data_IF_137784215070
#
_entry.id   IF_137784215070
#
_cell.length_a   1.000
_cell.length_b   1.000
_cell.length_c   1.000
_cell.angle_alpha   90.00
_cell.angle_beta   90.00
_cell.angle_gamma   90.00
#
_symmetry.space_group_name_H-M   'P 1'
#
loop_
_entity.id
_entity.type
_entity.pdbx_description
1 polymer ?
#
# COMPACT_ATOMS: atom_id res chain seq x y z
N UNK A 1 -11.64 -24.41 4.19
CA UNK A 1 -11.52 -22.63 4.34
C UNK A 1 -9.60 -22.71 3.65
N UNK A 2 -9.06 -21.80 2.45
CA UNK A 2 -7.84 -21.70 2.02
C UNK A 2 -6.88 -21.55 3.17
N UNK A 3 -7.11 -20.83 4.56
CA UNK A 3 -6.36 -20.30 5.35
C UNK A 3 -6.50 -21.09 6.63
N UNK A 4 -6.77 -22.35 6.73
CA UNK A 4 -7.42 -22.90 8.43
C UNK A 4 -6.54 -23.42 9.41
N UNK A 5 -5.21 -23.73 8.75
CA UNK A 5 -4.40 -24.07 9.91
C UNK A 5 -3.48 -22.56 10.04
N UNK A 6 -3.58 -21.39 9.29
CA UNK A 6 -3.04 -20.16 10.23
C UNK A 6 -3.80 -19.55 10.67
N UNK A 7 -5.63 -19.46 10.35
CA UNK A 7 -6.57 -18.98 11.45
C UNK A 7 -6.40 -19.54 12.93
N UNK A 8 -6.26 -20.89 13.15
CA UNK A 8 -6.32 -21.63 14.08
C UNK A 8 -5.04 -21.02 15.12
N UNK A 9 -4.01 -20.75 14.49
CA UNK A 9 -2.79 -20.17 15.22
C UNK A 9 -3.54 -18.44 15.44
N UNK A 10 -3.61 -17.76 15.04
CA UNK A 10 -3.91 -16.57 15.13
C UNK A 10 -5.04 -16.81 15.96
N UNK A 11 -6.27 -17.32 16.10
CA UNK A 11 -7.27 -17.22 17.17
C UNK A 11 -6.60 -17.84 18.87
N UNK A 12 -5.41 -18.21 18.84
CA UNK A 12 -4.64 -18.65 19.98
C UNK A 12 -4.65 -17.15 21.39
N UNK A 13 -4.88 -16.76 22.32
CA UNK A 13 -4.37 -15.85 22.72
C UNK A 13 -3.16 -15.21 22.89
N UNK A 14 -3.52 -13.77 22.41
CA UNK A 14 -2.01 -12.95 22.05
C UNK A 14 -2.03 -12.34 21.21
N UNK A 15 -2.39 -13.33 19.96
CA UNK A 15 -2.57 -13.27 18.69
C UNK A 15 -3.86 -12.06 17.84
N UNK A 16 -4.01 -11.53 18.93
CA UNK A 16 -5.51 -10.17 18.26
C UNK A 16 -4.77 -9.43 17.18
N UNK A 17 -3.92 -8.67 17.69
CA UNK A 17 -3.48 -7.80 16.61
C UNK A 17 -2.91 -8.10 15.24
N UNK A 18 -2.02 -9.37 15.61
CA UNK A 18 -1.67 -10.29 14.11
C UNK A 18 -3.02 -10.97 13.54
N UNK A 19 -4.53 -10.97 13.81
CA UNK A 19 -5.27 -11.75 13.39
C UNK A 19 -6.21 -10.54 12.86
N UNK A 20 -6.22 -9.66 13.13
CA UNK A 20 -6.50 -8.19 13.16
C UNK A 20 -6.02 -7.62 11.35
N UNK A 21 -4.96 -7.61 11.59
CA UNK A 21 -3.82 -7.44 10.95
C UNK A 21 -4.01 -8.02 9.23
N UNK A 22 -4.05 -9.46 10.03
CA UNK A 22 -4.33 -10.23 8.71
C UNK A 22 -5.69 -10.27 7.72
N UNK A 23 -7.10 -10.35 8.23
CA UNK A 23 -8.32 -9.84 8.25
C UNK A 23 -8.15 -8.29 7.04
N UNK A 24 -7.60 -7.26 8.37
CA UNK A 24 -7.39 -5.91 7.28
C UNK A 24 -6.68 -6.32 5.95
N UNK A 25 -5.78 -7.14 5.57
CA UNK A 25 -4.61 -6.96 4.64
C UNK A 25 -5.77 -7.80 3.12
N UNK A 26 -6.81 -8.42 4.10
CA UNK A 26 -7.73 -9.15 3.00
C UNK A 26 -9.03 -8.33 2.51
N UNK A 27 -9.36 -7.62 3.23
CA UNK A 27 -10.21 -6.35 2.65
C UNK A 27 -9.81 -5.42 2.27
N UNK A 28 -8.83 -5.08 2.68
CA UNK A 28 -7.77 -3.71 1.59
C UNK A 28 -7.63 -4.35 0.39
N UNK A 29 -6.97 -5.65 0.17
CA UNK A 29 -6.67 -6.35 -1.57
C UNK A 29 -8.04 -6.17 -1.98
N UNK A 30 -8.93 -6.81 -1.07
CA UNK A 30 -10.78 -7.12 -2.29
C UNK A 30 -11.06 -5.51 -2.34
N UNK A 31 -10.47 -4.14 -1.24
CA UNK A 31 -11.42 -2.90 -1.89
C UNK A 31 -10.08 -2.44 -2.83
N UNK A 32 -9.06 -2.70 -2.75
CA UNK A 32 -8.26 -1.18 -3.62
C UNK A 32 -8.15 -2.54 -4.97
N UNK A 33 -8.49 -3.75 -5.19
CA UNK A 33 -8.51 -4.41 -6.15
C UNK A 33 -9.46 -4.26 -6.95
N UNK A 34 -10.58 -3.95 -6.31
CA UNK A 34 -12.28 -3.63 -7.20
C UNK A 34 -12.08 -2.16 -7.36
N UNK A 35 -11.74 -1.11 -7.07
CA UNK A 35 -11.24 -0.22 -7.13
C UNK A 35 -10.32 0.20 -8.24
N UNK A 36 -9.51 -0.45 -8.43
CA UNK A 36 -8.80 -0.73 -9.75
C UNK A 36 -9.19 -1.12 -10.86
N UNK A 37 -9.96 -2.13 -10.83
CA UNK A 37 -10.32 -2.60 -11.91
C UNK A 37 -11.39 -1.81 -12.42
N UNK A 38 -12.35 -1.37 -11.30
CA UNK A 38 -13.32 -0.31 -11.98
C UNK A 38 -13.27 0.94 -12.28
N UNK A 39 -12.10 1.58 -11.78
CA UNK A 39 -11.68 2.92 -12.07
C UNK A 39 -10.67 3.23 -12.68
N UNK A 40 -9.90 1.81 -12.92
CA UNK A 40 -8.71 2.81 -14.33
C UNK A 40 -9.33 3.27 -15.23
N UNK A 41 -10.35 2.56 -16.04
CA UNK A 41 -11.00 3.06 -17.43
C UNK A 41 -11.55 4.97 -16.98
N UNK A 42 -12.16 5.31 -15.73
CA UNK A 42 -12.87 6.40 -15.84
C UNK A 42 -11.57 7.55 -15.28
N UNK A 43 -11.01 7.04 -14.25
CA UNK A 43 -10.16 7.71 -14.03
C UNK A 43 -9.01 8.20 -14.91
N UNK A 44 -8.54 7.23 -15.65
CA UNK A 44 -7.17 7.48 -16.84
C UNK A 44 -8.39 8.80 -17.63
N UNK A 45 -9.38 8.43 -18.33
CA UNK A 45 -10.68 9.06 -19.27
C UNK A 45 -10.19 10.39 -18.70
N UNK A 46 -10.70 10.21 -17.18
CA UNK A 46 -10.56 12.56 -16.58
C UNK A 46 -9.25 13.10 -16.46
N UNK A 47 -8.06 11.87 -15.84
CA UNK A 47 -6.46 12.77 -15.81
C UNK A 47 -6.07 13.03 -16.96
N UNK A 48 -5.84 11.54 -18.04
CA UNK A 48 -5.67 12.07 -19.42
C UNK A 48 -6.10 12.13 -20.22
N UNK A 49 -7.22 11.62 -20.78
CA UNK A 49 -8.41 11.55 -21.45
C UNK A 49 -9.02 12.99 -21.67
N UNK A 50 -10.08 12.79 -22.79
CA UNK A 50 -10.25 14.18 -23.29
C UNK A 50 -12.20 13.93 -22.26
N UNK A 51 -12.19 13.05 -21.20
CA UNK A 51 -13.05 13.26 -20.75
C UNK A 51 -13.63 13.70 -19.35
N UNK A 52 -14.66 14.90 -19.32
CA UNK A 52 -14.89 15.56 -18.30
C UNK A 52 -15.96 14.55 -17.36
N UNK A 53 -16.42 15.80 -16.46
CA UNK A 53 -17.14 15.01 -15.22
C UNK A 53 -18.69 14.68 -15.88
N UNK A 54 -19.36 15.17 -17.25
CA UNK A 54 -20.50 14.68 -17.70
C UNK A 54 -20.63 13.70 -18.82
N UNK A 55 -19.27 13.58 -19.18
CA UNK A 55 -18.54 12.10 -20.42
C UNK A 55 -19.32 11.17 -19.87
N UNK A 56 -20.09 10.12 -20.80
CA UNK A 56 -21.16 9.05 -20.28
C UNK A 56 -19.73 7.72 -20.18
N UNK A 57 -19.91 6.81 -19.24
CA UNK A 57 -19.40 5.71 -19.05
C UNK A 57 -19.79 4.42 -20.32
N UNK A 58 -18.89 4.34 -21.35
CA UNK A 58 -19.15 3.20 -22.16
C UNK A 58 -20.27 3.45 -23.10
N UNK A 59 -21.51 3.35 -23.61
CA UNK A 59 -22.32 3.63 -24.58
C UNK A 59 -22.69 5.16 -24.28
N UNK A 60 -22.81 5.93 -25.60
CA UNK A 60 -23.25 6.86 -25.43
C UNK A 60 -24.83 7.26 -24.74
N UNK A 61 -25.18 7.83 -24.14
CA UNK A 61 -26.79 7.90 -23.32
C UNK A 61 -26.92 6.70 -22.25
N UNK A 62 -25.68 6.10 -21.69
CA UNK A 62 -25.49 5.43 -20.61
C UNK A 62 -26.42 6.03 -19.52
N UNK A 63 -26.61 5.31 -18.63
CA UNK A 63 -26.71 5.87 -16.63
C UNK A 63 -26.06 6.75 -15.82
N UNK A 64 -24.20 6.54 -15.90
CA UNK A 64 -23.90 6.92 -15.51
C UNK A 64 -22.42 7.93 -16.18
N UNK A 65 -21.99 8.90 -15.70
CA UNK A 65 -20.83 9.54 -16.12
C UNK A 65 -19.77 9.31 -15.04
N UNK A 66 -18.70 9.49 -15.76
CA UNK A 66 -17.37 9.64 -15.19
C UNK A 66 -17.24 10.56 -13.71
N UNK A 67 -18.25 11.49 -13.70
CA UNK A 67 -18.78 11.89 -12.19
C UNK A 67 -19.17 11.36 -11.23
N UNK A 68 -20.25 10.38 -11.71
CA UNK A 68 -20.67 9.38 -11.06
C UNK A 68 -19.63 8.15 -10.41
N UNK A 69 -19.32 8.24 -11.42
CA UNK A 69 -18.11 7.13 -10.89
C UNK A 69 -16.85 7.26 -10.06
N UNK A 70 -16.45 8.63 -10.14
CA UNK A 70 -15.79 9.26 -9.49
C UNK A 70 -15.80 9.90 -8.02
N UNK A 71 -16.80 10.02 -8.26
CA UNK A 71 -17.65 10.32 -6.66
C UNK A 71 -18.02 8.72 -5.88
N UNK A 72 -18.32 7.90 -6.82
CA UNK A 72 -18.35 6.78 -5.78
C UNK A 72 -17.24 6.51 -5.35
N UNK A 73 -16.03 6.01 -6.04
CA UNK A 73 -14.97 5.99 -6.16
C UNK A 73 -14.30 6.59 -4.72
N UNK A 74 -14.23 7.98 -4.65
CA UNK A 74 -14.40 8.93 -3.41
C UNK A 74 -14.76 8.40 -2.07
N UNK A 75 -15.78 7.64 -2.09
CA UNK A 75 -16.96 7.34 -1.20
C UNK A 75 -16.30 5.88 -0.79
N UNK A 76 -16.20 4.97 -1.84
CA UNK A 76 -15.27 3.60 -1.46
C UNK A 76 -14.37 4.11 -0.60
N UNK A 77 -13.78 4.74 -1.45
CA UNK A 77 -12.03 4.94 -0.91
C UNK A 77 -12.50 5.07 0.65
N UNK A 78 -13.38 6.26 1.29
CA UNK A 78 -13.63 7.02 2.34
C UNK A 78 -13.73 5.33 3.19
N UNK A 79 -14.79 5.11 2.65
CA UNK A 79 -15.72 4.30 3.71
C UNK A 79 -14.16 2.99 4.34
N UNK A 80 -13.94 2.44 3.13
CA UNK A 80 -11.95 1.70 3.66
C UNK A 80 -11.59 2.07 4.55
N UNK A 81 -11.27 3.72 4.78
CA UNK A 81 -9.87 3.87 5.17
C UNK A 81 -10.87 4.50 6.47
N UNK A 82 -12.10 4.47 6.26
CA UNK A 82 -13.04 4.65 7.86
C UNK A 82 -13.20 3.20 8.89
N UNK A 83 -13.63 2.64 7.60
CA UNK A 83 -13.25 0.92 8.35
C UNK A 83 -11.65 0.39 8.69
N UNK A 84 -10.50 0.76 8.10
CA UNK A 84 -9.68 0.61 8.67
C UNK A 84 -9.27 1.21 10.38
N UNK A 85 -9.51 2.40 10.49
CA UNK A 85 -9.82 3.45 11.23
C UNK A 85 -10.13 2.78 12.34
N UNK A 86 -11.46 2.21 12.86
CA UNK A 86 -12.25 1.71 13.56
C UNK A 86 -11.92 0.36 13.74
N UNK A 87 -11.30 -0.51 12.59
CA UNK A 87 -10.87 -1.81 13.13
C UNK A 87 -9.33 -1.81 13.71
N UNK A 88 -8.71 -0.78 13.15
CA UNK A 88 -7.09 -1.12 13.78
C UNK A 88 -6.35 0.16 14.18
N UNK A 89 -7.26 0.66 15.22
CA UNK A 89 -6.85 2.03 15.90
C UNK A 89 -6.03 1.77 17.18
N UNK A 90 -6.06 0.66 17.88
CA UNK A 90 -5.59 0.14 18.98
C UNK A 90 -4.03 0.00 18.41
N UNK A 91 -3.80 -0.62 17.29
CA UNK A 91 -2.60 -0.60 16.90
C UNK A 91 -1.78 -0.29 15.59
N UNK A 92 -2.19 1.10 15.34
CA UNK A 92 -1.86 1.85 14.45
C UNK A 92 -0.95 3.01 14.93
N UNK A 93 0.20 3.38 14.13
CA UNK A 93 1.14 4.81 15.06
C UNK A 93 0.76 5.80 14.56
N UNK A 94 0.95 6.85 15.51
CA UNK A 94 0.34 8.40 15.43
C UNK A 94 0.48 8.98 14.18
N UNK A 95 1.52 8.68 13.02
CA UNK A 95 1.95 8.84 12.02
C UNK A 95 0.82 8.59 10.55
N UNK A 96 0.48 6.80 10.73
CA UNK A 96 -0.35 6.21 9.93
C UNK A 96 -2.09 6.69 10.37
N UNK A 97 -1.73 6.89 11.68
CA UNK A 97 -3.54 7.25 11.95
C UNK A 97 -3.57 8.94 11.96
N UNK A 98 -2.92 9.60 11.44
CA UNK A 98 -2.90 11.54 11.08
C UNK A 98 -2.93 11.04 9.42
N UNK A 99 -1.73 10.64 8.96
CA UNK A 99 -2.22 9.89 7.27
C UNK A 99 -3.36 9.85 6.62
N UNK A 100 -3.81 8.77 7.39
CA UNK A 100 -5.61 8.44 6.87
C UNK A 100 -6.73 9.54 7.47
N UNK A 101 -6.90 10.26 8.38
CA UNK A 101 -7.24 11.23 9.09
C UNK A 101 -7.22 12.05 7.87
N UNK A 102 -6.01 12.69 7.27
CA UNK A 102 -5.73 13.48 6.43
C UNK A 102 -6.39 13.32 5.04
N UNK A 103 -6.07 11.48 4.74
CA UNK A 103 -6.50 11.50 3.60
C UNK A 103 -8.33 11.90 3.11
N UNK A 104 -8.53 11.70 4.64
CA UNK A 104 -10.48 11.39 4.69
C UNK A 104 -10.74 13.13 4.68
N UNK A 105 -10.20 13.67 5.24
CA UNK A 105 -9.97 15.42 5.02
C UNK A 105 -10.03 16.09 3.90
N UNK A 106 -9.40 15.22 3.31
CA UNK A 106 -8.94 15.93 1.79
C UNK A 106 -9.74 15.50 1.18
N UNK A 107 -10.34 13.84 0.91
CA UNK A 107 -11.34 13.37 0.26
C UNK A 107 -12.80 14.49 0.35
N UNK A 108 -12.63 14.48 1.32
CA UNK A 108 -14.17 14.41 2.04
C UNK A 108 -14.18 16.59 1.58
N UNK A 109 -13.42 17.46 1.88
CA UNK A 109 -13.18 18.63 1.41
C UNK A 109 -13.26 18.42 0.35
N UNK A 110 -12.64 18.05 -0.86
CA UNK A 110 -12.41 18.10 -2.26
C UNK A 110 -14.25 18.07 -2.52
N UNK A 111 -14.72 16.60 -2.64
CA UNK A 111 -16.12 16.36 -2.61
C UNK A 111 -16.87 17.57 -2.55
N UNK A 112 -16.55 18.13 -0.74
CA UNK A 112 -17.66 19.12 -0.21
C UNK A 112 -17.50 20.44 -1.49
N UNK A 113 -16.77 20.79 -1.55
CA UNK A 113 -16.19 22.12 -2.46
C UNK A 113 -16.37 21.93 -3.81
N UNK A 114 -16.30 20.58 -4.29
CA UNK A 114 -16.77 20.31 -5.57
C UNK A 114 -18.30 20.37 -6.19
N UNK A 115 -19.02 20.54 -4.67
CA UNK A 115 -20.25 20.42 -4.97
C UNK A 115 -21.44 21.62 -4.94
N UNK A 116 -20.44 22.31 -4.96
CA UNK A 116 -21.00 23.90 -5.43
C UNK A 116 -19.32 24.31 -6.28
N UNK A 117 -19.18 24.07 -7.46
CA UNK A 117 -18.50 23.88 -8.54
C UNK A 117 -18.33 25.07 -8.78
N UNK A 118 -19.33 26.24 -8.72
CA UNK A 118 -19.59 27.78 -9.34
C UNK A 118 -19.19 28.60 -8.60
N UNK A 119 -18.82 28.82 -7.02
CA UNK A 119 -18.49 29.71 -6.04
C UNK A 119 -16.73 28.90 -5.55
N UNK A 120 -16.50 27.57 -6.16
CA UNK A 120 -15.60 27.03 -5.95
C UNK A 120 -14.77 26.80 -7.22
N UNK A 121 -14.05 27.63 -7.96
CA UNK A 121 -13.28 27.47 -9.30
C UNK A 121 -11.79 26.55 -8.95
N UNK A 122 -11.68 26.31 -7.63
CA UNK A 122 -10.15 25.45 -7.21
C UNK A 122 -10.89 23.86 -6.81
N UNK A 123 -11.94 23.95 -6.84
CA UNK A 123 -12.66 23.01 -6.25
C UNK A 123 -12.42 21.61 -7.44
N UNK A 124 -12.58 21.84 -8.44
CA UNK A 124 -11.67 21.00 -9.92
C UNK A 124 -10.59 20.77 -9.77
N UNK A 125 -9.65 21.29 -9.35
CA UNK A 125 -8.36 21.55 -9.69
C UNK A 125 -7.80 20.63 -8.03
N UNK A 126 -8.43 20.89 -6.74
CA UNK A 126 -8.64 19.82 -5.84
C UNK A 126 -8.94 18.70 -5.83
N UNK A 127 -9.88 18.52 -6.72
CA UNK A 127 -10.57 16.92 -6.71
C UNK A 127 -9.75 16.43 -8.00
N UNK A 128 -9.17 16.91 -8.66
CA UNK A 128 -8.26 16.19 -10.10
C UNK A 128 -6.79 16.21 -8.92
N UNK A 129 -6.13 17.23 -8.23
CA UNK A 129 -4.99 16.55 -7.58
C UNK A 129 -5.24 15.14 -6.88
N UNK A 130 -6.57 15.28 -5.80
CA UNK A 130 -7.30 14.05 -5.05
C UNK A 130 -7.08 12.54 -6.08
N UNK A 131 -7.84 12.52 -7.15
CA UNK A 131 -7.70 11.98 -7.86
C UNK A 131 -6.60 11.22 -8.46
N UNK A 132 -5.24 11.82 -8.11
CA UNK A 132 -4.22 11.59 -8.26
C UNK A 132 -3.61 10.82 -7.74
N UNK A 133 -3.52 11.79 -6.86
CA UNK A 133 -2.82 10.76 -4.96
C UNK A 133 -3.85 9.40 -4.86
N UNK A 134 -5.14 9.58 -5.59
CA UNK A 134 -5.80 8.12 -4.51
C UNK A 134 -5.30 7.23 -5.89
N UNK A 135 -4.97 7.81 -6.98
CA UNK A 135 -4.32 6.49 -7.90
C UNK A 135 -2.86 6.01 -7.19
N UNK A 136 -1.91 7.21 -7.01
CA UNK A 136 -0.79 6.28 -6.83
C UNK A 136 -0.88 5.22 -5.24
N UNK A 137 -2.29 5.87 -4.67
CA UNK A 137 -1.85 5.55 -2.98
C UNK A 137 -2.39 3.71 -3.67
N UNK A 138 -3.51 3.47 -4.29
CA UNK A 138 -4.34 2.23 -4.78
C UNK A 138 -3.04 1.39 -5.43
N UNK A 139 -2.13 1.82 -5.85
CA UNK A 139 -0.87 1.46 -7.08
C UNK A 139 0.38 1.45 -6.00
N UNK A 140 0.50 1.72 -4.76
CA UNK A 140 1.69 2.03 -4.00
C UNK A 140 0.87 0.64 -2.99
N UNK A 141 -0.60 0.80 -2.50
CA UNK A 141 -0.76 0.04 -1.46
C UNK A 141 -1.20 -1.72 -1.77
N UNK A 142 -1.49 -1.45 -2.96
CA UNK A 142 -1.79 -2.79 -3.09
C UNK A 142 -1.05 -4.32 -2.91
N UNK A 143 -0.01 -3.71 -3.57
CA UNK A 143 1.44 -4.58 -3.70
C UNK A 143 1.65 -4.94 -2.21
N UNK A 144 1.61 -3.60 -1.25
CA UNK A 144 2.00 -3.85 -0.22
C UNK A 144 1.47 -4.88 0.96
N UNK A 145 0.60 -4.56 0.22
CA UNK A 145 -0.65 -5.79 1.26
C UNK A 145 -0.80 -6.85 0.77
N UNK A 146 -1.04 -7.38 -0.68
CA UNK A 146 -0.35 -8.63 -1.34
C UNK A 146 0.60 -9.28 -0.79
N UNK A 147 2.11 -8.42 -0.18
CA UNK A 147 3.02 -8.85 0.28
C UNK A 147 3.10 -9.30 2.03
N UNK A 148 2.04 -8.89 2.84
CA UNK A 148 1.65 -8.22 3.63
C UNK A 148 1.03 -10.01 4.01
N UNK A 149 0.44 -10.41 3.36
CA UNK A 149 -0.59 -11.39 3.41
C UNK A 149 1.02 -12.68 2.63
N UNK A 150 1.38 -12.87 1.71
CA UNK A 150 2.25 -13.79 1.76
C UNK A 150 3.11 -13.99 2.94
N UNK A 151 3.60 -12.69 3.29
CA UNK A 151 4.47 -12.71 4.77
C UNK A 151 3.82 -13.44 5.45
N UNK A 152 2.84 -13.50 5.87
CA UNK A 152 2.17 -14.81 7.00
C UNK A 152 2.00 -16.21 6.46
N UNK A 153 1.78 -16.65 4.71
CA UNK A 153 1.52 -17.91 4.34
C UNK A 153 3.05 -18.73 4.39
N UNK A 154 3.83 -17.88 3.89
CA UNK A 154 5.07 -18.12 3.67
C UNK A 154 6.14 -17.80 4.87
N UNK A 155 5.46 -17.67 6.08
CA UNK A 155 6.76 -17.61 7.32
C UNK A 155 8.04 -18.52 7.25
N UNK A 156 8.08 -19.66 6.83
CA UNK A 156 9.33 -20.12 6.70
C UNK A 156 10.03 -20.12 5.38
N UNK A 157 9.97 -19.56 4.54
CA UNK A 157 10.70 -19.21 3.25
C UNK A 157 11.74 -17.78 3.44
N UNK A 158 12.63 -17.79 4.55
CA UNK A 158 13.33 -16.47 5.11
C UNK A 158 13.62 -16.10 3.32
N UNK A 159 14.20 -16.50 2.53
CA UNK A 159 14.78 -15.97 0.57
C UNK A 159 13.82 -15.72 0.45
N UNK A 160 12.32 -15.99 0.32
CA UNK A 160 11.31 -15.07 -0.78
C UNK A 160 10.54 -13.91 0.12
N UNK A 161 10.81 -14.31 1.61
CA UNK A 161 10.59 -12.69 2.25
C UNK A 161 11.48 -11.49 2.28
N UNK A 162 12.49 -11.91 2.51
CA UNK A 162 13.78 -10.92 2.09
C UNK A 162 13.47 -10.49 0.89
N UNK A 163 13.50 -11.18 -0.33
CA UNK A 163 13.23 -10.83 -2.07
C UNK A 163 12.05 -9.55 -1.61
N UNK A 164 10.70 -10.09 -1.08
CA UNK A 164 8.91 -9.59 -1.27
C UNK A 164 9.74 -8.10 -0.86
N UNK A 165 10.22 -8.37 0.60
CA UNK A 165 10.15 -6.96 1.73
C UNK A 165 11.34 -5.86 0.96
N UNK A 166 12.45 -6.65 0.29
CA UNK A 166 12.82 -5.38 -0.27
C UNK A 166 12.49 -4.77 -2.00
N UNK A 167 11.70 -5.87 -2.24
CA UNK A 167 11.26 -5.43 -4.09
C UNK A 167 9.85 -4.55 -3.57
N UNK A 168 9.29 -4.69 -2.52
CA UNK A 168 7.95 -3.13 -1.98
C UNK A 168 9.07 -2.54 -1.38
N UNK A 169 10.43 -2.43 -0.55
CA UNK A 169 10.49 -0.75 -0.65
C UNK A 169 11.07 -0.42 -1.55
N UNK A 170 11.77 -1.08 -2.59
CA UNK A 170 12.55 -0.15 -3.86
C UNK A 170 11.14 0.06 -4.67
N UNK A 171 9.85 -0.47 -4.42
CA UNK A 171 8.55 -0.24 -5.05
C UNK A 171 8.10 1.07 -4.80
N UNK A 172 7.90 1.31 -3.42
CA UNK A 172 7.72 2.37 -2.71
C UNK A 172 7.90 3.39 -2.92
N UNK A 173 9.89 3.63 -2.55
CA UNK A 173 10.66 4.71 -3.13
C UNK A 173 10.37 4.62 -4.67
N UNK A 174 10.31 4.38 -5.85
CA UNK A 174 10.32 4.43 -6.89
C UNK A 174 8.73 5.45 -7.33
N UNK A 175 7.53 4.57 -6.40
CA UNK A 175 6.06 5.48 -6.93
C UNK A 175 6.17 6.40 -5.94
N UNK A 176 7.44 6.59 -4.54
CA UNK A 176 6.79 8.34 -3.84
C UNK A 176 7.61 9.19 -4.79
N UNK A 177 8.71 8.84 -4.82
CA UNK A 177 9.83 9.77 -6.36
C UNK A 177 8.77 10.09 -7.43
N UNK A 178 8.15 9.20 -8.21
CA UNK A 178 6.88 9.66 -9.03
C UNK A 178 6.18 10.56 -8.54
N UNK A 179 5.76 10.36 -7.59
CA UNK A 179 4.01 11.06 -6.87
C UNK A 179 4.70 12.36 -7.01
N UNK A 180 6.42 12.55 -6.01
CA UNK A 180 6.44 13.97 -6.02
C UNK A 180 7.35 14.58 -7.24
N UNK A 181 7.59 13.83 -8.20
CA UNK A 181 8.12 14.58 -9.30
C UNK A 181 6.42 15.40 -10.37
N UNK A 182 4.99 14.36 -9.80
CA UNK A 182 4.23 15.00 -10.45
C UNK A 182 3.59 15.69 -10.04
N UNK A 183 3.01 15.71 -8.56
CA UNK A 183 2.87 16.46 -7.76
C UNK A 183 3.41 18.06 -7.96
N UNK A 184 4.82 17.95 -7.51
CA UNK A 184 5.63 19.12 -7.96
C UNK A 184 5.03 20.09 -9.40
N UNK A 185 5.10 18.92 -10.61
CA UNK A 185 4.72 19.61 -11.64
C UNK A 185 3.69 19.94 -11.71
N UNK A 186 2.37 19.31 -11.37
CA UNK A 186 1.05 19.57 -10.92
C UNK A 186 0.71 21.15 -10.52
N UNK A 187 1.62 20.79 -9.18
CA UNK A 187 1.75 22.28 -8.20
C UNK A 187 1.84 23.47 -8.61
N UNK A 188 2.84 23.49 -9.80
CA UNK A 188 3.79 24.84 -10.18
C UNK A 188 2.60 24.70 -11.34
N UNK A 189 2.35 24.35 -12.48
CA UNK A 189 1.41 24.81 -13.66
C UNK A 189 0.18 25.51 -12.92
N UNK A 190 -0.55 24.91 -11.63
CA UNK A 190 -1.56 25.32 -11.51
C UNK A 190 -1.32 26.55 -10.26
N UNK A 191 -0.44 26.67 -10.01
CA UNK A 191 -0.14 27.72 -8.87
C UNK A 191 -1.04 28.86 -8.56
N UNK A 192 -0.89 29.75 -9.87
CA UNK A 192 -1.65 30.59 -9.59
C UNK A 192 -3.17 31.01 -9.32
N UNK A 193 -3.89 29.25 -9.60
CA UNK A 193 -5.23 29.33 -9.57
C UNK A 193 -5.66 29.17 -8.10
N UNK A 194 -4.43 28.79 -6.64
CA UNK A 194 -4.75 28.19 -6.06
C UNK A 194 -4.81 29.32 -4.95
N UNK A 195 -5.95 29.67 -4.04
CA UNK A 195 -6.16 30.46 -2.63
C UNK A 195 -5.18 30.33 -2.07
N UNK A 196 -4.78 31.52 -1.62
CA UNK A 196 -3.55 31.59 -0.18
C UNK A 196 -3.31 30.24 0.71
N UNK A 197 -4.91 30.10 1.56
CA UNK A 197 -4.63 28.82 2.28
C UNK A 197 -4.36 27.74 1.36
N UNK A 198 -4.86 27.20 0.79
CA UNK A 198 -4.20 25.93 -0.06
C UNK A 198 -2.74 25.87 -0.48
N UNK A 199 -2.37 26.76 -0.67
CA UNK A 199 -1.02 27.27 -0.95
C UNK A 199 0.19 26.48 0.39
N UNK A 200 -0.54 27.08 1.11
CA UNK A 200 0.24 26.23 2.21
C UNK A 200 0.31 25.38 3.03
N UNK A 201 -1.72 24.56 3.04
CA UNK A 201 -2.20 23.42 3.50
C UNK A 201 -1.82 22.23 2.35
N UNK A 202 -1.47 22.61 1.37
CA UNK A 202 -1.57 20.72 -0.05
C UNK A 202 -0.03 20.69 0.01
N UNK A 203 1.08 21.44 0.01
CA UNK A 203 2.39 21.30 0.47
C UNK A 203 2.84 20.58 1.97
N UNK A 204 1.96 20.92 3.26
CA UNK A 204 2.11 20.06 4.34
C UNK A 204 1.98 19.03 4.27
N UNK A 205 0.38 18.83 3.74
CA UNK A 205 -0.26 17.63 3.55
C UNK A 205 0.57 16.47 3.04
N UNK A 206 1.03 17.15 1.46
CA UNK A 206 1.88 16.41 1.04
C UNK A 206 3.14 15.54 1.30
N UNK A 207 3.99 16.38 2.67
CA UNK A 207 5.22 16.25 2.79
C UNK A 207 5.27 15.14 4.27
N UNK A 208 3.80 14.86 4.68
CA UNK A 208 3.01 14.44 5.79
C UNK A 208 3.06 13.07 5.42
N UNK A 209 2.10 12.87 3.80
CA UNK A 209 2.11 11.67 2.91
C UNK A 209 3.19 11.20 2.34
N UNK A 210 4.52 12.01 1.71
CA UNK A 210 5.75 11.20 1.43
C UNK A 210 6.40 10.59 2.75
N UNK A 211 6.92 11.50 3.87
CA UNK A 211 7.20 10.74 5.06
C UNK A 211 6.72 9.72 5.72
N UNK A 212 5.19 9.66 5.42
CA UNK A 212 4.48 8.28 5.96
C UNK A 212 5.17 7.21 4.64
N UNK A 213 4.58 7.25 3.94
CA UNK A 213 5.25 6.27 2.44
C UNK A 213 6.80 6.36 2.72
N UNK A 214 7.79 6.86 3.11
CA UNK A 214 9.18 6.79 3.14
C UNK A 214 9.39 5.49 4.68
N UNK A 215 8.53 5.96 5.55
CA UNK A 215 8.29 5.24 6.81
C UNK A 215 7.96 4.12 6.77
N UNK A 216 7.21 3.71 5.83
CA UNK A 216 7.01 2.44 5.17
C UNK A 216 8.00 1.58 5.18
N UNK A 217 8.14 2.32 4.10
CA UNK A 217 9.96 1.86 2.86
C UNK A 217 10.73 1.19 3.73
N UNK A 218 11.35 2.12 4.95
CA UNK A 218 12.03 1.95 5.85
C UNK A 218 11.91 0.67 6.86
N UNK A 219 10.48 0.48 7.02
CA UNK A 219 10.29 -0.96 8.27
C UNK A 219 10.43 -1.99 7.09
N UNK A 220 9.40 -1.78 6.18
CA UNK A 220 9.99 -2.90 4.88
C UNK A 220 10.94 -3.57 4.47
N UNK A 221 12.22 -2.44 4.49
CA UNK A 221 13.25 -2.73 4.10
C UNK A 221 14.12 -3.67 5.40
N UNK A 222 13.89 -3.39 7.05
CA UNK A 222 14.45 -3.62 8.01
C UNK A 222 13.70 -5.23 7.94
N UNK A 223 12.68 -5.40 7.97
CA UNK A 223 11.92 -6.57 7.85
C UNK A 223 12.63 -7.85 6.78
N UNK A 224 12.93 -7.03 5.21
CA UNK A 224 13.50 -7.93 4.83
C UNK A 224 14.99 -8.13 5.00
N UNK A 225 15.56 -7.48 5.66
CA UNK A 225 17.13 -7.64 5.85
C UNK A 225 16.81 -8.72 7.33
N UNK A 226 15.99 -8.18 8.27
CA UNK A 226 15.85 -9.36 8.85
C UNK A 226 15.80 -10.77 8.66
N UNK A 227 15.09 -11.49 8.22
CA UNK A 227 14.97 -12.36 7.15
C UNK A 227 16.12 -12.75 6.11
N UNK A 228 16.58 -11.91 5.54
CA UNK A 228 17.98 -12.20 5.05
C UNK A 228 19.10 -12.98 6.07
N UNK A 229 19.15 -12.06 7.31
CA UNK A 229 19.94 -12.42 8.22
C UNK A 229 19.59 -13.79 8.91
N UNK A 230 18.37 -13.99 9.12
CA UNK A 230 17.88 -15.61 9.53
C UNK A 230 18.17 -16.62 8.33
N UNK A 231 17.95 -16.46 6.95
CA UNK A 231 18.40 -17.16 5.98
C UNK A 231 19.42 -17.58 5.77
N UNK A 232 20.74 -16.60 6.05
CA UNK A 232 21.92 -16.69 6.39
C UNK A 232 22.73 -17.25 7.62
N UNK A 233 21.79 -17.48 8.55
CA UNK A 233 22.46 -18.46 10.00
C UNK A 233 21.49 -19.91 9.40
N UNK A 234 20.70 -20.12 9.29
CA UNK A 234 20.13 -21.03 8.57
C UNK A 234 20.75 -22.51 7.37
N UNK A 235 21.62 -21.43 6.52
CA UNK A 235 22.50 -21.93 5.31
C UNK A 235 23.71 -22.04 6.12
N UNK A 236 24.09 -21.35 7.01
CA UNK A 236 25.64 -21.47 7.42
C UNK A 236 25.24 -22.60 8.36
N UNK A 237 24.46 -23.29 9.17
CA UNK A 237 24.25 -24.27 10.26
C UNK A 237 24.22 -25.22 9.92
N UNK A 238 23.44 -25.57 8.47
CA UNK A 238 23.37 -26.76 7.47
C UNK A 238 24.81 -27.34 6.97
N UNK A 239 25.68 -25.96 6.26
CA UNK A 239 27.15 -26.06 6.33
C UNK A 239 27.94 -26.80 7.05
N UNK A 240 27.63 -26.25 8.22
CA UNK A 240 28.49 -26.80 9.44
C UNK A 240 27.79 -28.11 10.05
N UNK A 241 26.74 -28.44 9.82
CA UNK A 241 26.40 -29.88 10.28
C UNK A 241 26.96 -30.87 8.99
N UNK A 242 26.80 -30.20 7.89
CA UNK A 242 27.38 -31.18 6.91
C UNK A 242 28.88 -31.57 7.10
N UNK A 243 29.46 -30.75 7.03
CA UNK A 243 30.97 -30.63 7.54
C UNK A 243 31.46 -31.43 8.76
N UNK A 244 30.55 -31.58 9.98
CA UNK A 244 30.76 -32.39 11.01
C UNK A 244 30.21 -34.01 10.15
N UNK A 245 29.52 -34.12 9.77
CA UNK A 245 28.59 -35.89 9.43
C UNK A 245 29.77 -36.01 8.21
N UNK A 246 30.70 -35.46 7.38
CA UNK A 246 31.70 -35.73 6.39
C UNK A 246 32.73 -35.93 6.93
N UNK A 247 33.34 -35.46 7.96
CA UNK A 247 34.38 -35.41 8.99
C UNK A 247 34.42 -36.72 9.69
N UNK A 248 33.05 -37.14 10.38
CA UNK A 248 32.82 -38.32 10.67
C UNK A 248 32.68 -39.38 10.37
N UNK A 249 32.86 -39.70 9.14
CA UNK A 249 32.44 -41.11 8.12
C UNK A 249 33.88 -41.11 7.63
N UNK A 250 34.20 -40.08 7.17
CA UNK A 250 35.86 -40.23 6.99
C UNK A 250 37.10 -40.62 8.25
N UNK A 251 36.40 -40.93 9.16
CA UNK A 251 37.13 -40.79 10.36
C UNK A 251 37.32 -42.34 10.80
N UNK A 252 35.87 -43.25 10.02
CA UNK A 252 35.89 -44.56 10.34
C UNK A 252 36.51 -45.58 9.26
N UNK A 253 36.89 -45.30 8.23
CA UNK A 253 37.47 -46.08 7.32
C UNK A 253 39.14 -46.57 7.18
N UNK A 254 39.89 -46.06 8.48
CA UNK A 254 40.74 -45.93 8.94
C UNK A 254 41.84 -47.10 9.57
N UNK A 255 40.77 -47.84 10.29
CA UNK A 255 40.91 -48.60 11.42
C UNK A 255 40.57 -50.50 11.01
N UNK A 256 40.59 -50.58 10.13
CA UNK A 256 39.87 -51.97 9.63
C UNK A 256 40.77 -52.40 8.30
N UNK A 257 41.94 -53.08 8.69
CA UNK A 257 42.85 -53.61 7.64
C UNK A 257 44.23 -54.19 8.59
N UNK A 258 44.19 -55.23 8.92
CA UNK A 258 45.47 -56.18 8.83
C UNK A 258 45.21 -56.84 10.42
N UNK A 259 44.07 -57.96 11.07
CA UNK A 259 44.98 -58.98 11.42
C UNK A 259 45.20 -60.64 10.76
#
# INVERSE_FOLDING_TARGET
MVYKDIYRNLEKPGNERRRRSFTYYHVGVMMLFSLFCTGVYPVLMFLVGPGDFGTHVGRKGGGATIGDMLFLFAEIYTAYYLYEMCFRTQFASPLTIAHHIGLLLVVQTSVALFADSDSHKEATLEFYMCMVWGAFDVVVEMPVFVSMIVWRIKRHNHKLLAKIGLGCCIWIIVAATTEVVVTIYLLNRSWHRWGTVFRVITPVVFALWIATQLYGAYRLYNMGRAQLQEHRKESGAIESESIESGSSESGSTKNKVLE
#
